data_IF_627275712894
#
_entry.id   IF_627275712894
#
_cell.length_a   1.000
_cell.length_b   1.000
_cell.length_c   1.000
_cell.angle_alpha   90.00
_cell.angle_beta   90.00
_cell.angle_gamma   90.00
#
_symmetry.space_group_name_H-M   'P 1'
#
loop_
_entity.id
_entity.type
_entity.pdbx_description
1 polymer ?
#
# COMPACT_ATOMS: atom_id res chain seq x y z
N UNK A 1 -32.53 -9.91 -30.54
CA UNK A 1 -30.92 -10.95 -30.48
C UNK A 1 -30.54 -10.32 -29.36
N UNK A 2 -30.98 -10.60 -28.18
CA UNK A 2 -30.57 -10.04 -26.94
C UNK A 2 -29.36 -10.96 -25.85
N UNK A 3 -28.28 -10.50 -25.83
CA UNK A 3 -27.48 -11.14 -24.94
C UNK A 3 -27.37 -10.10 -23.75
N UNK A 4 -28.40 -10.86 -23.02
CA UNK A 4 -28.48 -10.35 -21.51
C UNK A 4 -26.86 -9.90 -20.65
N UNK A 5 -26.98 -8.73 -20.21
CA UNK A 5 -26.15 -8.01 -19.06
C UNK A 5 -26.04 -9.45 -17.79
N UNK A 6 -25.58 -10.07 -18.07
CA UNK A 6 -24.92 -10.66 -17.04
C UNK A 6 -24.62 -9.88 -15.97
N UNK A 7 -24.97 -9.18 -15.21
CA UNK A 7 -24.43 -8.61 -14.22
C UNK A 7 -24.34 -9.39 -12.74
N UNK A 8 -22.84 -9.85 -12.92
CA UNK A 8 -22.74 -10.62 -11.72
C UNK A 8 -23.22 -9.36 -10.62
N UNK A 9 -23.88 -9.90 -9.51
CA UNK A 9 -23.97 -9.09 -7.94
C UNK A 9 -22.40 -9.14 -7.61
N UNK A 10 -21.87 -7.93 -7.58
CA UNK A 10 -20.31 -7.87 -6.84
C UNK A 10 -21.31 -7.54 -5.40
N UNK A 11 -21.78 -8.34 -4.83
CA UNK A 11 -22.11 -8.37 -3.29
C UNK A 11 -21.07 -8.29 -2.45
N UNK A 12 -20.81 -6.97 -1.96
CA UNK A 12 -19.49 -6.47 -1.30
C UNK A 12 -20.66 -6.63 0.15
N UNK A 13 -20.12 -8.10 1.07
CA UNK A 13 -20.52 -8.04 2.01
C UNK A 13 -20.33 -7.11 3.42
N UNK A 14 -20.72 -5.73 3.51
CA UNK A 14 -20.78 -4.94 3.82
C UNK A 14 -21.62 -5.68 6.04
N UNK A 15 -20.45 -5.23 6.51
CA UNK A 15 -21.06 -4.78 7.87
C UNK A 15 -21.51 -5.92 8.53
N UNK A 16 -20.72 -6.42 9.64
CA UNK A 16 -20.98 -7.57 10.92
C UNK A 16 -19.83 -6.91 11.79
N UNK A 17 -19.95 -5.69 12.72
CA UNK A 17 -18.80 -5.27 13.82
C UNK A 17 -19.60 -6.72 15.28
N UNK A 18 -18.85 -6.82 15.43
CA UNK A 18 -18.42 -7.50 16.86
C UNK A 18 -19.28 -8.66 16.99
N UNK A 19 -18.45 -9.79 18.35
CA UNK A 19 -19.05 -10.28 19.15
C UNK A 19 -18.82 -12.29 18.36
N UNK A 20 -18.47 -12.89 18.72
CA UNK A 20 -18.29 -14.33 19.19
C UNK A 20 -19.61 -15.05 19.42
N UNK A 21 -19.44 -16.12 18.50
CA UNK A 21 -20.44 -17.30 18.55
C UNK A 21 -20.63 -18.77 17.75
N UNK A 22 -19.99 -19.53 17.41
CA UNK A 22 -20.04 -21.07 17.12
C UNK A 22 -20.64 -20.99 15.59
N UNK A 23 -19.38 -21.81 14.88
CA UNK A 23 -19.78 -22.49 13.93
C UNK A 23 -18.58 -22.45 12.99
N UNK A 24 -17.91 -23.77 13.13
CA UNK A 24 -16.66 -24.57 12.31
C UNK A 24 -16.38 -23.77 10.70
N UNK A 25 -15.05 -22.88 11.01
CA UNK A 25 -14.96 -22.53 9.71
C UNK A 25 -12.99 -22.81 9.80
N UNK A 26 -12.64 -23.33 9.13
CA UNK A 26 -11.41 -24.29 8.40
C UNK A 26 -10.62 -23.44 7.50
N UNK A 27 -10.32 -22.33 7.05
CA UNK A 27 -9.70 -21.08 6.17
C UNK A 27 -8.35 -21.59 6.69
N UNK A 28 -8.01 -22.77 5.46
CA UNK A 28 -6.62 -22.80 5.29
C UNK A 28 -5.93 -21.58 4.23
N UNK A 29 -4.66 -20.97 4.19
CA UNK A 29 -4.79 -19.97 3.69
C UNK A 29 -3.46 -20.84 2.80
N UNK A 30 -3.10 -20.33 1.75
CA UNK A 30 -2.12 -21.09 1.69
C UNK A 30 -0.35 -20.74 1.37
N UNK A 31 -0.72 -19.52 1.89
CA UNK A 31 0.62 -18.70 2.27
C UNK A 31 0.60 -18.57 3.88
N UNK A 32 -0.09 -18.77 4.58
CA UNK A 32 0.16 -18.38 5.97
C UNK A 32 -0.26 -19.79 6.92
N UNK A 33 -0.56 -20.91 6.11
CA UNK A 33 -0.60 -21.93 7.09
C UNK A 33 -1.87 -22.38 7.45
N UNK A 34 -2.34 -22.48 9.06
CA UNK A 34 -3.85 -23.29 9.75
C UNK A 34 -3.42 -21.77 10.38
N UNK A 35 -4.33 -21.39 10.53
CA UNK A 35 -5.29 -20.27 11.00
C UNK A 35 -5.34 -20.48 12.77
N UNK A 36 -4.64 -20.49 13.43
CA UNK A 36 -4.98 -21.57 14.61
C UNK A 36 -5.01 -20.26 15.96
N UNK A 37 -6.20 -20.22 16.57
CA UNK A 37 -6.36 -19.56 17.43
C UNK A 37 -5.93 -18.79 18.41
N UNK A 38 -4.75 -19.57 18.65
CA UNK A 38 -3.00 -19.29 19.18
C UNK A 38 -2.15 -18.21 17.99
N UNK A 39 -2.30 -18.23 17.07
CA UNK A 39 -1.46 -17.66 16.07
C UNK A 39 -2.21 -16.08 16.32
N UNK A 40 -0.95 -15.20 15.49
CA UNK A 40 -0.61 -14.04 14.67
C UNK A 40 -1.90 -13.97 13.58
N UNK A 41 -3.19 -13.33 13.70
CA UNK A 41 -3.74 -13.40 12.29
C UNK A 41 -3.28 -11.97 11.31
N UNK A 42 -3.13 -12.89 10.10
CA UNK A 42 -2.60 -11.98 9.38
C UNK A 42 -3.32 -11.30 8.21
N UNK A 43 -4.67 -12.06 8.28
CA UNK A 43 -5.54 -11.36 7.45
C UNK A 43 -6.70 -10.59 8.66
N UNK A 44 -6.25 -9.76 9.32
CA UNK A 44 -6.98 -8.98 10.75
C UNK A 44 -7.53 -7.80 10.11
N UNK A 45 -7.02 -7.59 8.40
CA UNK A 45 -7.69 -5.92 7.91
C UNK A 45 -8.85 -5.98 7.21
N UNK A 46 -9.72 -5.77 7.51
CA UNK A 46 -10.79 -5.90 6.98
C UNK A 46 -10.68 -4.36 5.72
N UNK A 47 -11.90 -4.22 4.70
CA UNK A 47 -11.50 -3.46 3.61
C UNK A 47 -11.36 -1.81 3.92
N UNK A 48 -11.96 -1.51 5.36
CA UNK A 48 -11.58 -0.44 5.99
C UNK A 48 -10.21 0.19 6.31
N UNK A 49 -10.11 -1.07 7.49
CA UNK A 49 -8.45 -0.74 7.47
C UNK A 49 -7.58 -1.18 6.54
N UNK A 50 -7.75 -1.82 5.40
CA UNK A 50 -6.96 -1.67 4.57
C UNK A 50 -6.70 -0.65 3.54
N UNK A 51 -7.71 -0.01 3.10
CA UNK A 51 -8.00 1.52 2.82
C UNK A 51 -6.99 2.46 3.48
N UNK A 52 -7.64 2.64 4.41
CA UNK A 52 -7.02 3.40 5.55
C UNK A 52 -5.83 3.34 5.75
N UNK A 53 -4.90 2.36 6.21
CA UNK A 53 -3.45 2.21 6.07
C UNK A 53 -3.18 2.61 4.74
N UNK A 54 -3.12 2.11 3.58
CA UNK A 54 -2.92 2.92 2.04
C UNK A 54 -2.74 4.08 1.88
N UNK A 55 -3.89 5.04 2.32
CA UNK A 55 -4.15 6.42 2.42
C UNK A 55 -3.00 6.98 3.12
N UNK A 56 -2.86 6.22 4.40
CA UNK A 56 -1.86 6.95 5.07
C UNK A 56 -1.08 7.24 4.88
N UNK A 57 -0.23 5.87 3.89
CA UNK A 57 1.03 5.79 3.42
C UNK A 57 1.25 6.96 2.17
N UNK A 58 0.04 6.92 1.20
CA UNK A 58 0.23 7.56 0.17
C UNK A 58 0.15 9.57 0.64
N UNK A 59 -0.75 9.60 1.62
CA UNK A 59 -0.47 10.83 2.45
C UNK A 59 0.80 11.15 2.81
N UNK A 60 1.49 10.33 3.45
CA UNK A 60 2.42 10.15 4.00
C UNK A 60 3.88 11.13 3.19
N UNK A 61 3.84 10.07 2.34
CA UNK A 61 5.00 10.42 0.87
C UNK A 61 4.84 11.40 -0.08
N UNK A 62 3.34 12.02 -0.16
CA UNK A 62 3.16 13.33 -0.91
C UNK A 62 3.22 14.21 -0.75
N UNK A 63 2.16 14.48 0.69
CA UNK A 63 2.22 15.55 1.34
C UNK A 63 3.39 16.74 1.07
N UNK A 64 4.84 16.14 1.66
CA UNK A 64 5.58 17.29 1.68
C UNK A 64 6.43 18.00 0.40
N UNK A 65 5.74 17.03 -0.39
CA UNK A 65 6.67 17.89 -1.69
C UNK A 65 5.53 18.85 -2.53
N UNK A 66 4.32 18.04 -2.11
CA UNK A 66 3.39 19.46 -3.11
C UNK A 66 3.20 20.62 -2.83
N UNK A 67 3.39 21.22 -1.87
CA UNK A 67 3.88 22.82 -1.74
C UNK A 67 4.97 23.23 -2.62
N UNK A 68 5.91 23.05 -2.76
CA UNK A 68 6.77 23.32 -3.42
C UNK A 68 6.89 22.95 -5.32
N UNK A 69 5.97 21.87 -6.11
CA UNK A 69 5.53 21.65 -6.81
C UNK A 69 4.76 22.98 -7.14
N UNK A 70 3.26 23.14 -6.45
CA UNK A 70 2.60 24.01 -7.04
C UNK A 70 3.21 25.80 -6.94
N UNK A 71 4.73 25.96 -6.18
CA UNK A 71 5.17 27.32 -6.35
C UNK A 71 5.97 27.22 -7.35
N UNK A 72 6.56 26.21 -7.87
CA UNK A 72 7.17 26.08 -9.17
C UNK A 72 6.06 26.32 -10.21
N UNK A 73 5.09 25.98 -10.29
CA UNK A 73 4.41 25.36 -11.72
C UNK A 73 3.47 26.35 -11.62
N UNK A 74 2.89 26.96 -10.39
CA UNK A 74 1.63 27.79 -10.57
C UNK A 74 0.45 26.86 -10.02
N UNK A 75 -0.67 27.65 -9.11
CA UNK A 75 -2.10 26.85 -8.28
C UNK A 75 -2.66 26.22 -10.03
N UNK A 76 -2.77 26.53 -11.13
CA UNK A 76 -3.65 26.35 -12.05
C UNK A 76 -2.61 25.43 -12.81
N UNK A 77 -1.91 25.37 -13.56
CA UNK A 77 -1.09 24.09 -14.53
C UNK A 77 -0.85 23.28 -13.37
N UNK A 78 -0.59 22.60 -11.96
CA UNK A 78 -0.42 22.36 -11.23
C UNK A 78 -1.47 21.62 -10.84
N UNK A 79 -2.59 21.85 -10.90
CA UNK A 79 -4.46 21.45 -10.36
C UNK A 79 -4.10 20.47 -11.76
N UNK A 80 -4.32 20.95 -13.11
CA UNK A 80 -4.74 20.56 -14.07
C UNK A 80 -3.53 19.38 -14.40
N UNK A 81 -2.16 19.09 -14.30
CA UNK A 81 -1.47 18.20 -14.06
C UNK A 81 -1.70 17.17 -12.72
N UNK A 82 -1.96 17.38 -11.61
CA UNK A 82 -2.60 16.51 -10.69
C UNK A 82 -3.98 15.57 -10.79
N UNK A 83 -5.11 16.59 -11.66
CA UNK A 83 -6.08 16.01 -12.24
C UNK A 83 -5.69 14.41 -13.43
N UNK A 84 -5.00 15.02 -14.23
CA UNK A 84 -4.54 13.97 -15.60
C UNK A 84 -3.39 13.29 -14.87
N UNK A 85 -2.90 12.86 -13.79
CA UNK A 85 -1.98 12.29 -12.94
C UNK A 85 -3.03 11.27 -12.50
N UNK A 86 -3.69 11.46 -11.59
CA UNK A 86 -4.56 11.14 -10.93
C UNK A 86 -5.80 10.21 -11.58
N UNK A 87 -6.77 10.99 -13.03
CA UNK A 87 -7.01 9.83 -13.58
C UNK A 87 -6.29 8.70 -14.55
N UNK A 88 -5.10 8.81 -14.31
CA UNK A 88 -4.19 7.68 -15.17
C UNK A 88 -3.97 6.75 -14.45
N UNK A 89 -3.62 7.51 -12.79
CA UNK A 89 -3.12 6.45 -11.61
C UNK A 89 -4.85 5.38 -11.81
N UNK A 90 -5.96 6.34 -11.89
CA UNK A 90 -7.34 5.43 -11.31
C UNK A 90 -7.60 4.29 -12.50
N UNK A 91 -7.71 5.06 -13.50
CA UNK A 91 -7.64 3.95 -14.47
C UNK A 91 -6.78 2.42 -14.58
N UNK A 92 -4.90 2.92 -14.19
CA UNK A 92 -4.52 1.80 -14.04
C UNK A 92 -4.53 0.70 -12.75
N UNK A 93 -5.08 1.58 -11.89
CA UNK A 93 -5.73 1.06 -10.80
C UNK A 93 -6.88 -0.01 -11.26
N UNK A 94 -7.63 0.12 -11.96
CA UNK A 94 -8.81 -0.08 -11.94
C UNK A 94 -8.83 -1.33 -12.39
N UNK A 95 -7.84 -1.50 -14.47
CA UNK A 95 -7.14 -2.63 -14.67
C UNK A 95 -6.17 -3.25 -13.76
N UNK A 96 -5.72 -3.17 -12.84
CA UNK A 96 -4.85 -3.92 -11.92
C UNK A 96 -5.99 -5.08 -10.82
N UNK A 97 -6.71 -4.03 -10.67
CA UNK A 97 -8.49 -4.63 -9.91
C UNK A 97 -9.35 -5.93 -10.65
N UNK A 98 -9.04 -5.17 -12.28
CA UNK A 98 -9.80 -6.57 -12.77
C UNK A 98 -9.16 -7.70 -13.16
N UNK A 99 -7.86 -7.72 -13.05
CA UNK A 99 -6.75 -8.56 -13.44
C UNK A 99 -6.68 -9.32 -12.16
N UNK A 100 -6.91 -8.97 -10.99
CA UNK A 100 -7.00 -9.26 -9.22
C UNK A 100 -7.89 -10.60 -9.22
N UNK A 101 -9.46 -10.05 -9.75
CA UNK A 101 -10.49 -10.30 -9.40
C UNK A 101 -10.47 -11.60 -10.41
N UNK A 102 -9.26 -11.57 -11.64
CA UNK A 102 -9.57 -12.66 -12.61
C UNK A 102 -8.87 -13.61 -12.41
N UNK A 103 -7.76 -13.25 -11.41
CA UNK A 103 -6.12 -14.26 -11.20
C UNK A 103 -6.08 -14.34 -9.80
N UNK A 104 -7.28 -14.48 -8.78
CA UNK A 104 -6.84 -14.94 -7.37
C UNK A 104 -6.14 -15.63 -7.02
N UNK A 105 -5.46 -16.40 -7.98
CA UNK A 105 -3.84 -17.16 -7.08
C UNK A 105 -2.70 -16.42 -7.47
N UNK A 106 -2.89 -15.42 -7.94
CA UNK A 106 -1.11 -14.49 -8.29
C UNK A 106 -1.44 -14.01 -7.06
N UNK A 107 -0.59 -13.77 -5.80
CA UNK A 107 -0.30 -13.25 -4.99
C UNK A 107 0.65 -11.88 -4.88
N UNK A 108 1.64 -11.97 -5.70
CA UNK A 108 2.61 -11.00 -6.16
C UNK A 108 2.72 -10.51 -7.60
N UNK A 109 3.17 -9.31 -7.27
CA UNK A 109 3.64 -8.85 -9.18
C UNK A 109 4.45 -9.88 -9.77
N UNK A 110 5.72 -10.21 -9.13
CA UNK A 110 6.29 -11.00 -9.95
C UNK A 110 5.98 -12.34 -10.61
N UNK A 111 4.49 -12.78 -9.92
CA UNK A 111 3.80 -13.70 -10.60
C UNK A 111 2.67 -13.64 -11.47
N UNK A 112 2.67 -11.91 -11.96
CA UNK A 112 2.26 -11.36 -12.81
C UNK A 112 3.19 -11.39 -14.20
N UNK A 113 4.34 -10.88 -13.76
CA UNK A 113 5.61 -11.37 -14.63
C UNK A 113 5.43 -12.47 -15.01
N UNK A 114 5.49 -13.33 -14.27
CA UNK A 114 5.39 -15.13 -14.57
C UNK A 114 4.09 -15.39 -15.59
N UNK A 115 2.88 -14.82 -15.50
CA UNK A 115 2.06 -14.69 -16.67
C UNK A 115 2.29 -14.70 -17.39
N UNK A 116 2.72 -13.21 -17.40
CA UNK A 116 2.88 -12.12 -19.25
C UNK A 116 3.83 -12.70 -19.76
N UNK A 117 5.38 -13.31 -19.34
CA UNK A 117 6.40 -13.34 -19.58
C UNK A 117 7.29 -14.44 -19.28
N UNK A 118 6.76 -15.35 -18.80
CA UNK A 118 6.88 -16.56 -18.22
C UNK A 118 8.70 -16.60 -17.21
N UNK A 119 9.15 -17.35 -17.19
CA UNK A 119 10.24 -17.72 -16.15
C UNK A 119 11.00 -16.20 -15.80
N UNK A 120 11.60 -15.55 -17.19
CA UNK A 120 12.26 -14.50 -17.31
C UNK A 120 11.70 -13.11 -17.06
N UNK A 121 10.70 -13.30 -17.03
CA UNK A 121 9.32 -12.19 -16.77
C UNK A 121 9.48 -12.17 -15.46
N UNK A 122 9.42 -13.55 -14.40
CA UNK A 122 9.12 -13.18 -12.89
C UNK A 122 10.42 -12.67 -12.34
N UNK A 123 11.55 -12.83 -12.80
CA UNK A 123 12.79 -12.38 -12.17
C UNK A 123 13.50 -11.09 -12.44
N UNK A 124 13.02 -10.75 -14.28
CA UNK A 124 12.94 -8.94 -13.94
C UNK A 124 11.84 -8.16 -13.12
N UNK A 125 10.48 -8.61 -13.29
CA UNK A 125 9.84 -8.05 -12.53
C UNK A 125 9.78 -8.05 -10.80
N UNK A 126 10.33 -8.80 -10.86
CA UNK A 126 10.81 -9.00 -9.49
C UNK A 126 11.72 -7.99 -8.51
N UNK A 127 12.84 -8.02 -9.57
CA UNK A 127 14.38 -7.62 -9.53
C UNK A 127 14.02 -5.18 -9.55
N UNK A 128 13.13 -5.35 -10.69
CA UNK A 128 12.72 -4.17 -10.72
C UNK A 128 11.88 -3.47 -10.14
N UNK A 129 10.73 -3.99 -9.26
CA UNK A 129 9.97 -4.06 -7.99
C UNK A 129 10.60 -3.69 -6.55
N UNK A 130 12.22 -4.92 -6.78
CA UNK A 130 12.59 -4.59 -5.88
C UNK A 130 13.38 -3.43 -5.73
N UNK A 131 13.72 -2.98 -6.70
CA UNK A 131 14.81 -1.99 -6.55
C UNK A 131 13.54 -0.59 -6.85
N UNK A 132 12.42 -0.48 -7.12
CA UNK A 132 11.87 0.86 -6.98
C UNK A 132 11.18 0.81 -5.36
N UNK A 133 11.11 -0.16 -4.57
CA UNK A 133 10.64 0.17 -3.08
C UNK A 133 12.28 0.02 -2.32
N UNK A 134 13.47 -0.22 -3.00
CA UNK A 134 14.80 0.53 -1.97
C UNK A 134 14.87 1.97 -2.64
N UNK A 135 14.43 2.08 -4.28
CA UNK A 135 14.55 3.82 -3.73
C UNK A 135 13.34 4.86 -3.09
N UNK A 136 12.40 4.20 -3.24
CA UNK A 136 10.98 4.71 -2.37
C UNK A 136 11.84 4.70 -0.61
N UNK A 137 12.00 3.21 -0.58
CA UNK A 137 12.43 3.81 1.19
C UNK A 137 13.72 4.95 1.21
N UNK A 138 14.73 4.82 0.44
CA UNK A 138 15.76 5.82 0.53
C UNK A 138 14.74 7.25 0.33
N UNK A 139 13.94 7.54 -0.32
CA UNK A 139 13.01 8.90 -0.46
C UNK A 139 12.36 8.91 0.62
N UNK A 140 11.97 8.04 1.33
CA UNK A 140 11.39 9.03 2.70
C UNK A 140 11.98 8.72 3.69
N UNK A 141 13.14 8.09 3.54
CA UNK A 141 14.39 8.46 4.96
C UNK A 141 14.76 9.93 4.46
N UNK A 142 14.93 10.60 3.47
CA UNK A 142 15.32 11.98 3.02
C UNK A 142 14.84 12.94 3.39
N UNK A 143 12.85 12.67 3.04
CA UNK A 143 12.50 13.22 3.33
C UNK A 143 11.86 13.34 5.13
N UNK A 144 11.91 12.80 5.82
CA UNK A 144 12.27 12.63 6.95
C UNK A 144 13.10 13.54 7.93
N UNK A 145 14.43 13.53 7.06
CA UNK A 145 15.90 13.79 7.09
C UNK A 145 15.26 15.22 7.21
N UNK A 146 14.88 15.86 5.59
CA UNK A 146 14.61 17.25 5.48
C UNK A 146 13.82 17.51 6.41
N UNK A 147 12.76 17.13 7.02
CA UNK A 147 11.95 17.67 8.23
C UNK A 147 12.46 17.80 9.05
N UNK A 148 13.04 17.03 9.94
CA UNK A 148 14.15 17.23 11.27
C UNK A 148 15.31 18.07 11.11
N UNK A 149 15.85 18.52 9.94
CA UNK A 149 16.66 19.56 9.72
C UNK A 149 15.99 20.94 10.04
N UNK A 150 15.08 21.22 9.02
CA UNK A 150 13.89 22.40 9.48
C UNK A 150 13.42 23.07 10.97
N UNK A 151 13.51 21.61 11.49
CA UNK A 151 12.83 21.64 12.63
C UNK A 151 13.55 22.05 13.66
N UNK A 152 15.09 21.59 13.39
CA UNK A 152 16.24 21.30 14.28
C UNK A 152 17.64 22.70 14.33
N UNK A 153 17.02 23.88 13.02
CA UNK A 153 17.86 24.93 13.07
C UNK A 153 19.10 24.53 12.80
N UNK A 154 18.72 23.52 11.70
CA UNK A 154 20.25 22.74 11.14
C UNK A 154 21.40 22.30 12.48
N UNK A 155 21.00 21.85 13.40
CA UNK A 155 21.63 21.39 14.46
C UNK A 155 22.28 20.54 14.22
N UNK A 156 22.57 19.54 13.40
CA UNK A 156 23.53 18.46 12.98
C UNK A 156 23.93 18.15 11.57
N UNK A 157 24.51 17.57 11.09
CA UNK A 157 24.52 17.29 9.43
C UNK A 157 23.38 16.07 8.95
N UNK A 158 22.71 16.42 7.61
CA UNK A 158 21.79 15.41 7.15
C UNK A 158 22.25 14.08 7.35
N UNK A 159 23.18 13.44 6.97
CA UNK A 159 23.96 12.28 7.89
C UNK A 159 22.97 11.22 8.91
N UNK A 160 23.91 12.36 9.75
CA UNK A 160 22.81 11.82 11.55
C UNK A 160 21.47 12.17 11.32
N UNK A 161 21.24 12.96 10.79
CA UNK A 161 19.21 12.97 10.55
C UNK A 161 18.47 11.73 9.94
N UNK A 162 19.69 11.26 8.44
CA UNK A 162 18.85 10.03 7.88
C UNK A 162 19.28 8.53 8.61
N UNK A 163 20.26 8.39 10.02
CA UNK A 163 20.46 7.60 10.33
C UNK A 163 19.75 7.30 11.36
N UNK A 164 19.00 8.60 12.09
CA UNK A 164 18.51 8.72 13.12
C UNK A 164 17.05 8.43 12.85
N UNK A 165 16.53 8.85 11.42
CA UNK A 165 15.19 7.78 10.75
C UNK A 165 15.42 6.93 10.45
N UNK A 166 16.37 6.03 10.46
CA UNK A 166 16.53 4.95 9.83
C UNK A 166 16.14 3.55 11.05
N UNK A 167 17.08 4.04 12.35
CA UNK A 167 16.40 3.64 13.55
C UNK A 167 15.14 3.77 14.06
N UNK A 168 14.45 5.16 13.65
CA UNK A 168 12.88 4.70 13.98
C UNK A 168 12.02 4.66 13.29
N UNK A 169 12.46 4.17 12.37
CA UNK A 169 11.67 3.20 11.06
C UNK A 169 11.90 2.07 11.01
N UNK A 170 12.83 1.84 11.84
CA UNK A 170 13.53 0.29 12.16
C UNK A 170 12.38 -0.07 13.51
N UNK A 171 12.30 0.72 14.25
CA UNK A 171 11.92 0.67 15.53
C UNK A 171 10.23 0.26 15.27
N UNK A 172 9.72 0.95 14.10
CA UNK A 172 8.23 0.89 14.24
C UNK A 172 8.15 -0.30 13.30
N UNK A 173 9.00 -0.69 12.24
CA UNK A 173 8.73 -1.11 11.34
C UNK A 173 8.64 -3.01 11.46
N UNK A 174 9.28 -2.91 13.54
CA UNK A 174 9.63 -4.17 13.96
C UNK A 174 7.63 -4.58 14.86
N UNK A 175 7.06 -3.57 14.32
CA UNK A 175 5.57 -4.02 15.13
C UNK A 175 4.75 -5.24 14.01
N UNK A 176 4.88 -6.24 14.34
CA UNK A 176 4.70 -7.69 13.70
C UNK A 176 2.96 -8.03 13.15
N UNK A 177 2.34 -6.84 14.32
CA UNK A 177 0.88 -7.05 13.81
C UNK A 177 0.07 -6.11 13.68
N UNK A 178 -0.44 -6.19 12.77
CA UNK A 178 -1.28 -4.35 12.82
C UNK A 178 -2.83 -4.62 13.19
N UNK A 179 -3.50 -5.84 13.07
CA UNK A 179 -4.18 -6.21 14.15
C UNK A 179 -4.78 -5.62 15.36
N UNK A 180 -4.15 -4.89 15.63
CA UNK A 180 -3.95 -4.11 17.08
C UNK A 180 -4.63 -2.63 17.36
N UNK A 181 -4.23 -2.26 16.27
CA UNK A 181 -4.50 -1.09 16.03
C UNK A 181 -5.07 -0.01 15.48
N UNK A 182 -6.16 -1.21 15.25
CA UNK A 182 -7.82 -0.53 14.86
C UNK A 182 -8.64 0.56 15.10
N UNK A 183 -8.01 1.19 16.36
CA UNK A 183 -9.02 2.25 16.90
C UNK A 183 -9.40 3.50 16.65
N UNK A 184 -8.89 4.02 15.55
CA UNK A 184 -8.94 5.31 14.83
C UNK A 184 -8.85 5.28 13.48
N UNK A 185 -9.83 5.05 12.60
CA UNK A 185 -9.65 5.24 11.16
C UNK A 185 -9.48 6.99 10.84
N UNK A 186 -9.09 7.91 11.83
CA UNK A 186 -9.35 9.43 12.08
C UNK A 186 -8.01 9.83 12.40
#
# INVERSE_FOLDING_TARGET
MSLEEKKLPVEMPGDAESAQGHGEVTHQDAVFGEITEKGPNYRSLGWIGTSGLMMKTQIGLGVLSFPSVFDTLGMIPGVIILLFIGALTTWSNYIVGVFKLRHRHIYGIDDVGMLLFGRIGKEVVAFVFMGFYVMTAGSAMLSISIALNALSEHGACTAVFVAAAFVAVMAVASVRTLGRIGCSPW
#
